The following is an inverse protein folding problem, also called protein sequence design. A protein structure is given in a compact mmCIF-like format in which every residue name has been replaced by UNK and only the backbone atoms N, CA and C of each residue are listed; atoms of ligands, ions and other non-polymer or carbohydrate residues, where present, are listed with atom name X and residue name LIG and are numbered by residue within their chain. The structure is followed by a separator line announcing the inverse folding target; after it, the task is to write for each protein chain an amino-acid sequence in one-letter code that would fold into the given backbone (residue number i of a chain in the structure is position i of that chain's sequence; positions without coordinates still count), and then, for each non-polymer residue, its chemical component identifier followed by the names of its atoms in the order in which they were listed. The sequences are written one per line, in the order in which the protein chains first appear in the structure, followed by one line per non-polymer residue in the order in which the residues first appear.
data_IF_200341252506
#
_entry.id   IF_200341252506
#
_cell.length_a   1.000
_cell.length_b   1.000
_cell.length_c   1.000
_cell.angle_alpha   90.00
_cell.angle_beta   90.00
_cell.angle_gamma   90.00
#
_symmetry.space_group_name_H-M   'P 1'
#
loop_
_entity.id
_entity.type
_entity.pdbx_description
1 polymer ?
#
# COMPACT_ATOMS: atom_id res chain seq x y z
N UNK A 1 -12.19 34.92 -53.85
CA UNK A 1 -12.25 33.40 -53.76
C UNK A 1 -11.37 32.60 -52.76
N UNK A 2 -11.75 32.30 -51.51
CA UNK A 2 -10.83 31.52 -50.49
C UNK A 2 -10.72 30.43 -50.41
N UNK A 3 -9.45 30.21 -49.90
CA UNK A 3 -9.14 28.57 -49.80
C UNK A 3 -9.04 28.82 -47.90
N UNK A 4 -9.66 28.57 -47.50
CA UNK A 4 -9.31 27.93 -45.70
C UNK A 4 -8.51 26.89 -45.69
N UNK A 5 -7.61 26.79 -44.56
CA UNK A 5 -7.31 25.58 -44.35
C UNK A 5 -6.99 25.83 -42.72
N UNK A 6 -8.14 25.29 -42.27
CA UNK A 6 -8.31 24.81 -40.30
C UNK A 6 -7.15 24.06 -40.37
N UNK A 7 -6.12 24.22 -39.39
CA UNK A 7 -5.27 23.14 -38.69
C UNK A 7 -6.26 23.19 -37.43
N UNK A 8 -7.02 22.65 -36.95
CA UNK A 8 -7.73 21.53 -36.09
C UNK A 8 -7.25 20.62 -36.12
N UNK A 9 -7.40 20.65 -34.25
CA UNK A 9 -6.61 19.39 -33.79
C UNK A 9 -4.91 18.75 -33.82
N UNK A 10 -4.97 18.96 -32.32
CA UNK A 10 -3.84 17.32 -32.05
C UNK A 10 -3.34 17.85 -30.29
N UNK A 11 -4.45 18.97 -30.09
CA UNK A 11 -3.70 18.81 -28.74
C UNK A 11 -4.68 18.32 -27.44
N UNK A 12 -5.78 17.73 -27.97
CA UNK A 12 -6.71 16.91 -26.69
C UNK A 12 -6.23 15.62 -26.71
N UNK A 13 -5.13 14.91 -27.84
CA UNK A 13 -4.86 13.78 -27.60
C UNK A 13 -4.10 13.47 -26.16
N UNK A 14 -3.19 14.42 -25.92
CA UNK A 14 -2.06 14.28 -24.93
C UNK A 14 -2.92 14.27 -24.02
N UNK A 15 -3.59 15.31 -23.28
CA UNK A 15 -4.39 15.28 -22.03
C UNK A 15 -4.67 13.90 -21.78
N UNK A 16 -5.23 13.27 -22.91
CA UNK A 16 -6.09 11.66 -22.59
C UNK A 16 -4.99 10.72 -22.23
N UNK A 17 -3.88 10.97 -22.38
CA UNK A 17 -2.87 10.18 -22.78
C UNK A 17 -2.55 9.88 -20.71
N UNK A 18 -2.40 11.08 -20.33
CA UNK A 18 -2.62 11.07 -18.66
C UNK A 18 -3.54 11.11 -17.74
N UNK A 19 -4.91 10.01 -18.01
CA UNK A 19 -5.29 9.60 -16.99
C UNK A 19 -4.40 8.71 -16.16
N UNK A 20 -4.12 9.35 -15.09
CA UNK A 20 -3.91 8.34 -13.86
C UNK A 20 -5.18 7.96 -12.97
N UNK A 21 -5.51 6.78 -13.94
CA UNK A 21 -6.57 5.65 -13.02
C UNK A 21 -5.47 5.04 -12.36
N UNK A 22 -6.11 6.03 -10.85
CA UNK A 22 -5.26 5.17 -9.54
C UNK A 22 -5.91 3.86 -9.78
N UNK A 23 -5.07 3.11 -9.80
CA UNK A 23 -5.32 1.78 -9.81
C UNK A 23 -5.96 1.32 -8.36
N UNK A 24 -7.31 0.70 -8.07
CA UNK A 24 -7.80 0.76 -6.68
C UNK A 24 -7.26 -0.60 -6.18
N UNK A 25 -6.93 -0.43 -5.36
CA UNK A 25 -5.96 -1.75 -4.26
C UNK A 25 -6.43 -3.37 -4.88
N UNK A 26 -8.11 -3.07 -5.14
CA UNK A 26 -8.89 -4.34 -5.68
C UNK A 26 -8.28 -4.70 -7.13
N UNK A 27 -8.33 -3.93 -7.60
CA UNK A 27 -7.75 -3.77 -9.03
C UNK A 27 -6.17 -4.67 -9.24
N UNK A 28 -5.21 -3.76 -8.46
CA UNK A 28 -3.95 -4.54 -8.14
C UNK A 28 -3.88 -5.93 -7.44
N UNK A 29 -4.82 -5.92 -6.62
CA UNK A 29 -5.08 -7.54 -6.05
C UNK A 29 -5.68 -8.38 -7.39
N UNK A 30 -6.68 -7.80 -8.14
CA UNK A 30 -6.80 -9.07 -9.10
C UNK A 30 -6.21 -9.27 -10.23
N UNK A 31 -5.23 -8.16 -10.47
CA UNK A 31 -3.90 -8.60 -11.36
C UNK A 31 -3.22 -9.58 -10.75
N UNK A 32 -2.57 -9.80 -9.70
CA UNK A 32 -2.35 -10.52 -9.43
C UNK A 32 -2.56 -11.84 -8.78
N UNK A 33 -4.00 -11.89 -8.73
CA UNK A 33 -4.85 -13.81 -8.35
C UNK A 33 -4.70 -14.06 -10.10
N UNK A 34 -5.07 -13.12 -11.11
CA UNK A 34 -4.92 -13.47 -12.14
C UNK A 34 -3.29 -14.46 -12.72
N UNK A 35 -2.29 -13.70 -12.54
CA UNK A 35 -1.22 -14.40 -12.50
C UNK A 35 -1.05 -16.37 -11.33
N UNK A 36 -1.67 -16.12 -10.84
CA UNK A 36 -1.71 -17.11 -9.67
C UNK A 36 -2.91 -18.24 -10.06
N UNK A 37 -3.04 -18.52 -11.29
CA UNK A 37 -4.05 -20.00 -11.76
C UNK A 37 -3.15 -20.94 -11.02
N UNK A 38 -3.38 -21.32 -9.25
CA UNK A 38 -3.70 -22.62 -8.58
C UNK A 38 -4.02 -22.71 -7.26
N UNK A 39 -5.29 -22.07 -7.42
CA UNK A 39 -5.69 -22.84 -5.40
C UNK A 39 -5.39 -22.21 -4.35
N UNK A 40 -6.36 -21.40 -4.21
CA UNK A 40 -7.28 -20.90 -2.78
C UNK A 40 -8.50 -20.91 -2.98
N UNK A 41 -9.55 -21.62 -2.69
CA UNK A 41 -10.60 -21.88 -2.30
C UNK A 41 -11.43 -20.25 -1.67
N UNK A 42 -12.50 -19.84 -1.98
CA UNK A 42 -13.82 -19.93 -1.84
C UNK A 42 -13.62 -19.26 -0.71
N UNK A 43 -13.92 -17.72 -0.37
CA UNK A 43 -14.68 -16.92 0.63
C UNK A 43 -16.13 -16.58 0.78
N UNK A 44 -17.34 -17.88 0.55
CA UNK A 44 -18.16 -18.24 1.10
C UNK A 44 -18.44 -18.31 2.41
N UNK A 45 -18.77 -17.99 3.23
CA UNK A 45 -18.62 -18.21 4.78
C UNK A 45 -19.06 -17.18 5.96
N UNK A 46 -20.60 -16.86 5.88
CA UNK A 46 -21.39 -15.62 7.29
C UNK A 46 -20.95 -16.82 7.99
N UNK A 47 -20.14 -16.73 8.99
CA UNK A 47 -19.80 -17.47 10.36
C UNK A 47 -19.76 -16.77 11.34
N UNK A 48 -20.98 -16.61 12.02
CA UNK A 48 -21.02 -15.87 13.43
C UNK A 48 -19.83 -16.68 14.74
N UNK A 49 -18.59 -16.41 14.18
CA UNK A 49 -17.59 -16.94 14.98
C UNK A 49 -17.12 -15.62 15.68
N UNK A 50 -17.67 -15.57 17.24
CA UNK A 50 -17.29 -14.58 18.18
C UNK A 50 -15.70 -14.16 17.97
N UNK A 51 -15.33 -13.23 17.63
CA UNK A 51 -14.58 -12.60 17.27
C UNK A 51 -13.31 -12.30 18.85
N UNK A 52 -12.76 -13.78 18.19
CA UNK A 52 -11.57 -13.72 19.39
C UNK A 52 -10.85 -12.55 19.37
N UNK A 53 -11.06 -11.64 19.98
CA UNK A 53 -10.26 -10.31 20.45
C UNK A 53 -8.82 -10.75 20.42
N UNK A 54 -8.21 -10.23 19.70
CA UNK A 54 -7.14 -11.47 18.96
C UNK A 54 -5.79 -9.74 19.89
N UNK A 55 -5.57 -9.65 20.96
CA UNK A 55 -5.32 -8.61 21.56
C UNK A 55 -4.26 -7.73 21.60
N UNK A 56 -3.61 -6.86 21.14
CA UNK A 56 -2.99 -6.21 20.70
C UNK A 56 -1.58 -6.49 21.30
N UNK A 57 -0.70 -7.51 21.50
CA UNK A 57 0.59 -7.64 21.99
C UNK A 57 1.68 -6.70 21.73
N UNK A 58 2.67 -6.59 22.35
CA UNK A 58 3.71 -6.16 22.05
C UNK A 58 4.48 -6.84 20.69
N UNK A 59 4.49 -8.49 20.71
CA UNK A 59 5.21 -9.26 19.72
C UNK A 59 4.02 -8.75 18.39
N UNK A 60 3.03 -8.59 18.43
CA UNK A 60 2.32 -8.19 17.12
C UNK A 60 2.77 -6.96 16.42
N UNK A 61 3.03 -6.12 17.57
CA UNK A 61 3.45 -4.60 17.10
C UNK A 61 4.41 -4.83 16.79
N UNK A 62 5.90 -5.48 16.94
CA UNK A 62 7.15 -5.77 16.91
C UNK A 62 7.23 -6.54 15.49
N UNK A 63 6.13 -7.72 15.26
CA UNK A 63 6.56 -8.12 13.99
C UNK A 63 5.55 -7.38 12.97
N UNK A 64 4.59 -6.06 12.89
CA UNK A 64 4.47 -5.52 12.09
C UNK A 64 5.07 -3.94 11.88
N UNK A 65 6.09 -4.17 12.60
CA UNK A 65 6.90 -2.68 12.55
C UNK A 65 8.41 -3.54 11.92
N UNK A 66 9.05 -4.92 12.10
CA UNK A 66 9.77 -5.70 10.75
C UNK A 66 9.20 -5.64 9.55
N UNK A 67 7.65 -5.49 10.00
CA UNK A 67 7.15 -5.87 7.95
C UNK A 67 7.42 -4.46 6.83
N UNK A 68 7.02 -3.72 7.97
CA UNK A 68 6.93 -2.23 7.60
C UNK A 68 8.42 -1.69 6.97
N UNK A 69 9.55 -2.61 7.69
CA UNK A 69 10.89 -2.13 7.76
C UNK A 69 11.59 -2.95 6.18
N UNK A 70 10.89 -3.84 6.10
CA UNK A 70 11.63 -4.79 5.41
C UNK A 70 10.50 -3.89 3.24
N UNK A 71 9.44 -3.58 4.13
CA UNK A 71 8.80 -2.82 2.62
C UNK A 71 9.42 -1.65 2.41
N UNK A 72 10.15 -0.87 3.47
CA UNK A 72 10.87 0.12 3.07
C UNK A 72 11.97 0.02 2.09
N UNK A 73 12.94 -1.11 2.53
CA UNK A 73 13.90 -1.30 1.97
C UNK A 73 13.70 -1.87 0.46
N UNK A 74 12.65 -2.64 0.55
CA UNK A 74 12.58 -2.96 -1.01
C UNK A 74 12.05 -2.15 -2.37
N UNK A 75 11.50 -1.08 -1.50
CA UNK A 75 11.22 0.11 -2.61
C UNK A 75 12.55 1.16 -2.72
N UNK A 76 13.00 1.19 -1.32
CA UNK A 76 14.61 1.96 -1.46
C UNK A 76 15.72 1.50 -2.47
N UNK A 77 15.46 -0.08 -2.69
CA UNK A 77 16.42 -0.51 -3.29
C UNK A 77 16.04 -0.75 -4.83
N UNK A 78 15.41 -0.97 -5.13
CA UNK A 78 14.80 -1.56 -6.26
C UNK A 78 14.08 -0.45 -7.41
N UNK A 79 13.43 0.69 -6.95
CA UNK A 79 13.11 1.32 -7.35
C UNK A 79 13.94 2.86 -8.10
N UNK A 80 13.97 2.85 -9.12
CA UNK A 80 15.02 3.87 -9.89
C UNK A 80 14.51 5.47 -9.53
N UNK A 81 13.62 5.34 -9.33
CA UNK A 81 12.95 7.01 -8.68
C UNK A 81 13.05 7.23 -7.34
N UNK A 82 14.24 7.48 -6.82
CA UNK A 82 14.79 7.77 -5.48
C UNK A 82 13.75 8.68 -4.79
N UNK A 83 13.16 9.67 -5.53
CA UNK A 83 11.94 10.48 -4.96
C UNK A 83 11.09 10.12 -4.34
N UNK A 84 10.66 9.22 -5.40
CA UNK A 84 9.33 8.03 -4.63
C UNK A 84 9.40 7.47 -3.70
N UNK A 85 10.61 6.31 -3.65
CA UNK A 85 11.02 5.83 -2.58
C UNK A 85 11.17 6.39 -1.37
N UNK A 86 11.85 7.73 -1.22
CA UNK A 86 11.44 8.34 -0.24
C UNK A 86 10.70 9.09 0.53
N UNK A 87 9.56 9.24 -0.63
CA UNK A 87 8.32 9.98 -0.21
C UNK A 87 7.83 8.74 0.52
N UNK A 88 7.80 7.24 -0.23
CA UNK A 88 7.10 6.17 0.57
C UNK A 88 7.98 5.87 2.20
N UNK A 89 8.83 6.09 2.11
CA UNK A 89 9.63 5.79 3.10
C UNK A 89 8.91 6.25 4.23
N UNK A 90 9.01 7.73 4.11
CA UNK A 90 8.58 8.86 5.09
C UNK A 90 7.26 8.78 5.51
N UNK A 91 6.34 8.54 4.67
CA UNK A 91 4.99 8.54 5.34
C UNK A 91 4.73 7.24 5.91
N UNK A 92 5.41 5.71 5.43
CA UNK A 92 5.46 4.72 6.38
C UNK A 92 5.82 4.84 7.52
N UNK A 93 6.98 5.51 7.57
CA UNK A 93 7.56 5.98 9.10
C UNK A 93 6.84 6.83 9.88
N UNK A 94 6.34 7.75 9.41
CA UNK A 94 5.04 8.81 9.94
C UNK A 94 3.82 7.62 10.67
N UNK A 95 3.33 7.00 9.37
CA UNK A 95 2.44 6.19 10.30
C UNK A 95 2.56 5.07 11.34
N UNK A 96 3.75 4.33 11.30
CA UNK A 96 4.26 3.55 12.23
C UNK A 96 5.13 4.21 13.42
N UNK A 97 5.22 5.44 13.63
CA UNK A 97 5.21 6.22 15.01
C UNK A 97 4.45 5.63 15.86
N UNK A 98 3.29 6.03 16.13
CA UNK A 98 2.67 5.76 16.82
C UNK A 98 2.51 4.37 17.67
N UNK A 99 2.45 3.40 16.67
CA UNK A 99 2.99 2.01 17.20
C UNK A 99 4.21 2.00 17.88
N UNK A 100 5.38 2.38 17.59
CA UNK A 100 6.76 2.56 17.92
C UNK A 100 6.18 2.94 19.79
N UNK A 101 5.61 4.20 19.96
CA UNK A 101 5.48 4.28 21.12
C UNK A 101 4.51 3.52 21.84
N UNK A 102 3.62 3.02 21.46
CA UNK A 102 2.90 2.00 21.95
C UNK A 102 3.85 0.88 22.14
N UNK A 103 4.47 0.30 21.58
CA UNK A 103 5.13 -0.85 21.75
C UNK A 103 6.23 -0.41 23.25
N UNK A 104 6.90 0.81 23.12
CA UNK A 104 7.72 1.13 24.09
C UNK A 104 6.99 1.39 25.39
N UNK A 105 5.81 2.07 25.56
CA UNK A 105 4.99 1.76 27.03
C UNK A 105 4.59 0.40 26.97
N UNK A 106 4.46 -0.66 26.37
CA UNK A 106 3.84 -2.02 26.43
C UNK A 106 4.81 -2.61 27.57
N UNK A 107 6.02 -2.75 26.84
CA UNK A 107 7.49 -3.03 27.43
C UNK A 107 8.24 -2.22 28.62
N UNK A 108 7.45 -0.88 28.89
CA UNK A 108 8.31 -0.34 30.06
C UNK A 108 7.14 -0.97 30.90
N UNK A 109 5.63 -1.21 30.75
CA UNK A 109 4.86 -1.56 31.50
C UNK A 109 5.30 -3.00 32.15
N UNK A 110 6.02 -3.71 31.27
CA UNK A 110 6.65 -5.25 31.36
C UNK A 110 7.55 -5.05 32.35
N UNK A 111 8.50 -4.48 32.86
CA UNK A 111 9.36 -4.31 33.42
C UNK A 111 9.32 -3.65 34.77
N UNK A 112 8.12 -3.20 34.36
CA UNK A 112 7.89 -2.65 36.51
C UNK A 112 6.96 -3.44 36.94
N UNK A 113 6.23 -4.77 36.53
CA UNK A 113 5.57 -5.45 37.36
C UNK A 113 7.05 -6.58 37.60
#
# INVERSE_FOLDING_TARGET
MPVGNNLASNHDDIDKLLVDDALSDNYIIDLTLDLTVDGVVGLEGDNDEEEKSSSLTGKLIQEGLQLCSKLENHFLINVPNSERAFKLQRELQNCMSGYRELYKKIKESSLQS
#
